data_IF_994060522511
#
_entry.id   IF_994060522511
#
_cell.length_a   1.000
_cell.length_b   1.000
_cell.length_c   1.000
_cell.angle_alpha   90.00
_cell.angle_beta   90.00
_cell.angle_gamma   90.00
#
_symmetry.space_group_name_H-M   'P 1'
#
loop_
_entity.id
_entity.type
_entity.pdbx_description
1 polymer ?
#
# COMPACT_ATOMS: atom_id res chain seq x y z
N UNK A 1 19.12 17.71 -8.20
CA UNK A 1 17.72 17.70 -8.18
C UNK A 1 17.44 16.16 -9.28
N UNK A 2 18.25 15.13 -9.30
CA UNK A 2 17.83 14.01 -10.03
C UNK A 2 17.85 12.67 -8.76
N UNK A 3 17.60 12.71 -7.79
CA UNK A 3 17.90 11.64 -6.56
C UNK A 3 16.44 10.99 -6.30
N UNK A 4 15.49 11.78 -6.30
CA UNK A 4 13.97 11.22 -5.29
C UNK A 4 13.80 10.51 -6.52
N UNK A 5 13.37 10.23 -7.08
CA UNK A 5 12.50 9.46 -7.92
C UNK A 5 12.95 7.60 -7.78
N UNK A 6 14.27 7.42 -7.41
CA UNK A 6 15.08 5.94 -7.69
C UNK A 6 14.13 5.31 -6.41
N UNK A 7 14.38 6.21 -5.20
CA UNK A 7 13.58 4.97 -4.00
C UNK A 7 12.17 4.28 -4.15
N UNK A 8 11.49 4.89 -4.74
CA UNK A 8 10.08 4.35 -4.89
C UNK A 8 10.33 2.96 -5.84
N UNK A 9 11.32 2.99 -6.82
CA UNK A 9 11.52 2.02 -7.72
C UNK A 9 11.92 0.70 -6.96
N UNK A 10 13.19 0.58 -5.99
CA UNK A 10 13.93 -0.20 -5.43
C UNK A 10 13.20 -1.48 -4.65
N UNK A 11 11.96 -0.50 -3.66
CA UNK A 11 11.24 -1.52 -2.79
C UNK A 11 10.33 -2.61 -3.65
N UNK A 12 9.98 -2.06 -4.74
CA UNK A 12 9.27 -3.38 -6.10
C UNK A 12 10.17 -4.69 -6.27
N UNK A 13 11.70 -4.17 -6.05
CA UNK A 13 12.29 -5.07 -7.06
C UNK A 13 13.24 -6.51 -5.92
N UNK A 14 12.97 -6.10 -4.41
CA UNK A 14 13.60 -6.87 -3.64
C UNK A 14 12.16 -7.36 -2.77
N UNK A 15 11.95 -8.89 -3.10
CA UNK A 15 11.57 -9.57 -2.33
C UNK A 15 11.10 -10.95 -2.78
N UNK A 16 12.18 -11.46 -3.33
CA UNK A 16 11.99 -13.07 -3.67
C UNK A 16 13.09 -13.50 -2.76
N UNK A 17 12.53 -13.94 -2.01
CA UNK A 17 12.83 -14.55 -0.21
C UNK A 17 12.08 -15.98 -0.57
N UNK A 18 12.90 -16.25 -1.03
CA UNK A 18 12.44 -18.54 -0.56
C UNK A 18 11.38 -18.22 1.25
N UNK A 19 10.13 -18.84 0.96
CA UNK A 19 9.53 -19.49 2.15
C UNK A 19 9.90 -20.95 1.48
N UNK A 20 11.15 -21.24 2.59
CA UNK A 20 11.41 -22.86 2.92
C UNK A 20 11.06 -22.94 3.93
N UNK A 21 10.50 -24.19 4.13
CA UNK A 21 9.85 -25.07 5.00
C UNK A 21 8.49 -24.76 6.21
N UNK A 22 7.51 -25.52 5.93
CA UNK A 22 7.07 -26.72 6.83
C UNK A 22 6.42 -27.72 6.24
N UNK A 23 6.60 -28.93 6.93
CA UNK A 23 7.21 -30.11 6.72
C UNK A 23 5.79 -30.63 5.83
N UNK A 24 5.63 -32.26 5.22
CA UNK A 24 5.18 -33.61 4.79
C UNK A 24 3.57 -33.46 5.61
N UNK A 25 2.97 -33.66 4.03
CA UNK A 25 1.99 -34.79 4.43
C UNK A 25 1.43 -35.09 2.93
N UNK A 26 0.66 -35.85 1.98
CA UNK A 26 1.06 -36.50 1.22
C UNK A 26 0.87 -36.59 -0.01
N UNK A 27 1.04 -36.74 -1.39
CA UNK A 27 0.95 -36.45 -2.37
C UNK A 27 -0.17 -36.98 -3.15
N UNK A 28 -1.29 -36.03 -3.49
CA UNK A 28 -2.21 -36.81 -4.25
C UNK A 28 -2.09 -36.38 -5.48
N UNK A 29 -1.88 -37.35 -6.40
CA UNK A 29 -1.75 -36.84 -8.13
C UNK A 29 -2.81 -36.21 -8.65
N UNK A 30 -2.05 -34.89 -8.96
CA UNK A 30 -2.92 -34.12 -9.95
C UNK A 30 -1.95 -34.23 -11.38
N UNK A 31 -3.43 -34.53 -12.31
CA UNK A 31 -3.13 -34.47 -13.78
C UNK A 31 -2.15 -33.95 -14.23
N UNK A 32 -0.90 -34.13 -15.35
CA UNK A 32 0.03 -33.33 -16.08
C UNK A 32 -0.65 -32.62 -17.13
N UNK A 33 -0.35 -30.96 -16.55
CA UNK A 33 -0.25 -29.95 -17.29
C UNK A 33 0.66 -30.13 -17.92
N UNK A 34 0.63 -30.10 -19.01
CA UNK A 34 1.67 -29.89 -20.11
C UNK A 34 2.55 -28.81 -20.01
N UNK A 35 3.99 -28.98 -19.84
CA UNK A 35 4.82 -28.33 -19.52
C UNK A 35 5.45 -27.21 -20.58
N UNK A 36 5.46 -26.06 -19.08
CA UNK A 36 5.73 -24.57 -19.85
C UNK A 36 7.35 -25.00 -18.59
N UNK A 37 8.62 -25.28 -20.17
CA UNK A 37 9.94 -25.27 -19.03
C UNK A 37 10.07 -23.98 -18.60
N UNK A 38 10.44 -24.18 -17.10
CA UNK A 38 10.85 -22.70 -15.93
C UNK A 38 12.13 -21.97 -17.28
N UNK A 39 11.61 -20.69 -17.21
CA UNK A 39 12.86 -19.63 -17.70
C UNK A 39 13.85 -20.15 -16.90
N UNK A 40 14.83 -19.56 -17.76
CA UNK A 40 16.27 -19.55 -17.73
C UNK A 40 16.44 -18.25 -16.57
N UNK A 41 17.23 -18.14 -15.87
CA UNK A 41 18.00 -16.93 -15.66
C UNK A 41 18.40 -15.58 -16.23
N UNK A 42 18.81 -15.93 -17.59
CA UNK A 42 19.11 -15.37 -18.49
C UNK A 42 17.38 -14.77 -19.36
N UNK A 43 16.55 -15.63 -19.14
CA UNK A 43 15.45 -15.33 -19.94
C UNK A 43 14.57 -14.60 -18.98
N UNK A 44 14.83 -14.56 -17.87
CA UNK A 44 14.06 -13.45 -16.68
C UNK A 44 14.43 -12.48 -16.44
N UNK A 45 16.02 -12.01 -16.52
CA UNK A 45 16.53 -10.83 -16.58
C UNK A 45 16.65 -10.44 -18.02
N UNK A 46 16.53 -11.46 -19.20
CA UNK A 46 15.71 -10.04 -20.10
C UNK A 46 14.33 -9.65 -20.05
N UNK A 47 13.55 -10.52 -19.38
CA UNK A 47 12.05 -9.89 -18.88
C UNK A 47 11.93 -8.65 -18.34
N UNK A 48 13.09 -9.05 -17.43
CA UNK A 48 12.95 -7.52 -16.54
C UNK A 48 13.48 -5.95 -17.07
N UNK A 49 14.39 -6.34 -18.02
CA UNK A 49 14.82 -5.72 -18.92
C UNK A 49 14.27 -4.96 -19.99
N UNK A 50 13.04 -5.67 -20.28
CA UNK A 50 11.75 -5.28 -21.18
C UNK A 50 10.99 -4.25 -20.53
N UNK A 51 11.20 -4.58 -19.17
CA UNK A 51 9.69 -3.97 -17.89
C UNK A 51 10.32 -2.59 -17.44
N UNK A 52 11.91 -2.69 -18.14
CA UNK A 52 12.86 -1.66 -16.76
C UNK A 52 13.34 -0.61 -18.09
N UNK A 53 12.81 -0.55 -19.03
CA UNK A 53 13.22 0.93 -19.86
C UNK A 53 11.96 2.02 -19.44
N UNK A 54 12.53 2.68 -18.43
CA UNK A 54 11.62 3.59 -17.97
C UNK A 54 11.71 4.29 -19.20
N UNK A 55 10.79 4.92 -20.36
CA UNK A 55 10.19 5.73 -21.24
C UNK A 55 10.86 7.30 -20.10
N UNK A 56 11.60 7.78 -21.19
CA UNK A 56 12.16 9.08 -20.12
C UNK A 56 11.21 10.08 -20.03
N UNK A 57 10.65 10.32 -18.53
CA UNK A 57 9.58 11.32 -18.20
C UNK A 57 9.25 12.03 -18.89
N UNK A 58 8.34 13.04 -19.55
CA UNK A 58 8.47 13.97 -20.67
C UNK A 58 8.87 14.89 -19.11
N UNK A 59 9.98 16.04 -20.16
CA UNK A 59 10.10 17.28 -19.29
C UNK A 59 8.61 18.41 -18.85
N UNK A 60 7.75 17.95 -19.86
CA UNK A 60 6.49 18.73 -19.64
C UNK A 60 5.76 17.82 -18.41
N UNK A 61 5.93 16.94 -18.36
CA UNK A 61 4.82 15.83 -17.50
C UNK A 61 5.11 16.24 -16.28
N UNK A 62 3.61 16.34 -15.65
CA UNK A 62 3.03 16.99 -14.34
C UNK A 62 2.42 15.96 -13.66
N UNK A 63 2.43 15.59 -12.26
CA UNK A 63 1.56 14.87 -11.49
C UNK A 63 0.50 15.20 -11.25
N UNK A 64 -0.64 14.97 -11.23
CA UNK A 64 -1.75 15.07 -10.86
C UNK A 64 -2.15 14.97 -8.78
N UNK A 65 -2.73 15.98 -8.46
CA UNK A 65 -2.59 16.23 -6.99
C UNK A 65 -2.80 15.17 -6.23
N UNK A 66 -3.27 14.36 -6.56
CA UNK A 66 -3.31 12.46 -6.00
C UNK A 66 -2.12 11.96 -6.36
N UNK A 67 -1.88 12.07 -7.43
CA UNK A 67 -0.18 11.15 -7.12
C UNK A 67 0.71 11.90 -6.32
N UNK A 68 0.87 13.53 -6.14
CA UNK A 68 1.61 14.01 -5.46
C UNK A 68 1.58 13.47 -4.10
N UNK A 69 0.22 14.06 -3.85
CA UNK A 69 -0.53 13.51 -1.70
C UNK A 69 -0.10 12.00 -1.66
N UNK A 70 0.13 11.34 -2.62
CA UNK A 70 -0.30 9.97 -2.12
C UNK A 70 1.72 9.47 -2.56
N UNK A 71 2.54 9.90 -3.31
CA UNK A 71 3.31 9.68 -4.10
C UNK A 71 4.58 10.11 -3.65
N UNK A 72 4.39 11.28 -3.50
CA UNK A 72 5.48 12.63 -4.28
C UNK A 72 5.52 13.47 -3.17
N UNK A 73 4.76 13.69 -1.82
CA UNK A 73 4.45 14.35 -0.89
C UNK A 73 5.77 13.95 0.33
N UNK A 74 6.32 14.84 0.84
CA UNK A 74 7.08 14.86 1.92
C UNK A 74 6.65 14.70 3.25
N UNK A 75 6.02 13.29 3.86
CA UNK A 75 4.90 13.18 3.89
C UNK A 75 5.62 13.14 5.82
N UNK A 76 6.84 12.74 6.05
CA UNK A 76 7.37 13.13 7.39
C UNK A 76 8.11 14.45 7.44
N UNK A 77 8.16 15.65 6.45
CA UNK A 77 8.41 16.86 6.63
C UNK A 77 8.28 17.35 7.91
N UNK A 78 7.09 17.44 8.81
CA UNK A 78 7.02 17.65 9.95
C UNK A 78 7.21 17.08 11.38
N UNK A 79 7.91 15.84 11.21
CA UNK A 79 8.90 15.04 12.42
C UNK A 79 10.33 16.29 12.67
N UNK A 80 10.31 16.53 13.58
CA UNK A 80 11.73 17.06 13.93
C UNK A 80 11.99 16.91 15.25
N UNK A 81 11.75 15.54 15.55
CA UNK A 81 12.49 14.56 16.12
C UNK A 81 11.57 13.63 16.76
N UNK A 82 12.99 12.07 16.88
CA UNK A 82 12.34 10.71 16.84
C UNK A 82 11.13 10.46 18.15
N UNK A 83 10.35 9.70 17.10
CA UNK A 83 8.98 9.43 17.64
C UNK A 83 8.48 7.99 16.60
N UNK A 84 7.41 8.00 17.39
CA UNK A 84 6.25 6.79 17.08
C UNK A 84 5.32 7.14 16.46
N UNK A 85 4.72 6.44 15.48
CA UNK A 85 3.27 6.82 15.19
C UNK A 85 2.92 4.99 15.12
N UNK A 86 1.53 4.97 15.82
CA UNK A 86 0.93 4.26 15.95
C UNK A 86 0.05 4.21 15.66
N UNK A 87 -0.87 2.77 14.77
CA UNK A 87 -1.78 2.63 13.38
C UNK A 87 -2.89 1.88 14.22
N UNK A 88 -3.67 1.34 14.15
CA UNK A 88 -4.87 0.25 14.12
C UNK A 88 -5.32 0.27 13.31
N UNK A 89 -5.14 -1.10 12.76
CA UNK A 89 -5.56 -2.09 11.51
C UNK A 89 -7.07 -2.54 12.19
N UNK A 90 -8.53 -2.47 10.88
CA UNK A 90 -9.23 -3.09 11.35
C UNK A 90 -9.63 -3.71 10.13
N UNK A 91 -10.33 -5.20 9.72
CA UNK A 91 -10.66 -5.85 8.59
C UNK A 91 -12.19 -6.16 9.44
N UNK A 92 -13.08 -6.08 8.50
CA UNK A 92 -14.48 -6.23 8.78
C UNK A 92 -15.14 -7.22 7.69
N UNK A 93 -16.76 -7.11 7.91
CA UNK A 93 -17.43 -7.46 6.19
C UNK A 93 -18.08 -8.60 6.64
N UNK A 94 -18.96 -9.12 5.24
CA UNK A 94 -19.93 -10.26 5.17
C UNK A 94 -19.10 -11.46 4.62
N UNK A 95 -18.23 -11.11 3.94
CA UNK A 95 -17.51 -12.03 3.07
C UNK A 95 -16.54 -12.73 3.85
N UNK A 96 -15.58 -12.48 4.95
CA UNK A 96 -14.74 -13.57 5.71
C UNK A 96 -14.61 -12.99 6.98
N UNK A 97 -14.09 -13.68 7.82
CA UNK A 97 -13.98 -13.42 9.14
C UNK A 97 -12.74 -12.06 9.03
N UNK A 98 -13.35 -10.72 10.16
CA UNK A 98 -12.33 -10.08 10.43
C UNK A 98 -11.57 -10.14 11.21
N UNK A 99 -10.86 -9.19 11.51
CA UNK A 99 -9.28 -9.19 12.67
C UNK A 99 -9.19 -7.86 13.13
N UNK A 100 -8.21 -7.31 13.99
CA UNK A 100 -7.96 -5.96 14.31
C UNK A 100 -6.19 -6.39 14.57
N UNK A 101 -5.42 -5.55 14.17
CA UNK A 101 -3.92 -5.66 14.10
C UNK A 101 -3.38 -4.22 14.69
N UNK A 102 -2.05 -4.08 14.76
CA UNK A 102 -1.48 -3.03 15.15
C UNK A 102 -0.26 -3.12 13.98
N UNK A 103 0.32 -1.48 13.45
CA UNK A 103 1.23 -1.18 12.70
C UNK A 103 2.03 0.09 13.09
N UNK A 104 2.77 -0.27 13.60
CA UNK A 104 4.16 0.69 14.31
C UNK A 104 5.42 1.47 12.94
N UNK A 105 5.04 2.77 12.96
CA UNK A 105 6.41 3.64 12.11
C UNK A 105 7.00 4.27 13.40
N UNK A 106 8.36 3.90 13.69
CA UNK A 106 8.84 4.13 14.36
C UNK A 106 10.19 5.15 13.60
N UNK A 107 10.66 6.28 14.13
CA UNK A 107 11.33 7.26 13.49
C UNK A 107 12.24 7.13 14.08
N UNK A 108 13.76 6.93 13.77
CA UNK A 108 15.14 6.35 14.55
C UNK A 108 16.09 8.16 14.50
N UNK A 109 16.09 8.39 13.32
CA UNK A 109 16.93 9.40 13.05
C UNK A 109 16.65 10.41 12.14
N UNK A 110 16.75 11.88 11.84
CA UNK A 110 16.38 12.98 11.17
C UNK A 110 18.10 12.95 10.67
N UNK A 111 17.78 12.96 9.32
CA UNK A 111 19.11 13.82 8.94
C UNK A 111 19.41 14.35 8.17
N UNK A 112 20.71 15.21 8.11
CA UNK A 112 20.74 16.50 7.98
C UNK A 112 20.32 17.20 6.59
N UNK A 113 20.08 16.41 5.79
CA UNK A 113 19.19 16.45 4.21
C UNK A 113 17.93 16.72 4.22
N UNK A 114 17.14 16.06 5.35
CA UNK A 114 15.66 16.29 5.78
C UNK A 114 15.06 14.82 5.74
N UNK A 115 15.86 13.86 5.41
CA UNK A 115 15.31 12.34 5.21
C UNK A 115 15.21 11.76 6.68
N UNK A 116 14.71 10.84 6.79
CA UNK A 116 14.55 10.08 8.03
C UNK A 116 15.34 8.30 7.47
N UNK A 117 15.56 7.82 9.07
CA UNK A 117 15.59 6.72 9.17
C UNK A 117 14.54 6.01 10.04
N UNK A 118 13.83 5.02 9.64
CA UNK A 118 12.73 4.81 10.41
C UNK A 118 12.98 3.24 10.47
N UNK A 119 12.45 2.51 11.44
CA UNK A 119 11.51 0.95 11.88
C UNK A 119 10.60 1.17 11.91
N UNK A 120 9.77 -0.58 10.32
CA UNK A 120 8.69 -0.38 10.97
C UNK A 120 8.12 -1.64 11.16
N UNK A 121 7.03 -1.99 12.02
CA UNK A 121 6.40 -3.13 12.53
C UNK A 121 5.17 -3.28 11.45
N UNK A 122 4.52 -4.23 11.08
CA UNK A 122 3.11 -4.50 10.21
C UNK A 122 2.32 -5.58 11.16
N UNK A 123 1.52 -5.34 11.30
CA UNK A 123 0.35 -6.84 12.12
C UNK A 123 1.78 -7.27 13.27
N UNK A 124 1.04 -6.50 14.06
CA UNK A 124 2.36 -6.95 15.36
C UNK A 124 2.15 -8.16 16.10
N UNK A 125 0.16 -8.47 15.84
CA UNK A 125 -0.12 -9.37 16.87
C UNK A 125 -0.29 -11.05 16.15
N UNK A 126 -1.55 -11.25 15.90
CA UNK A 126 -1.31 -12.88 15.80
C UNK A 126 -1.21 -13.16 14.15
N UNK A 127 -1.12 -11.86 13.39
CA UNK A 127 -1.12 -11.64 11.80
C UNK A 127 0.15 -11.11 11.47
N UNK A 128 0.92 -11.36 12.53
CA UNK A 128 2.45 -11.09 12.41
C UNK A 128 3.07 -10.65 11.10
N UNK A 129 2.98 -9.70 9.99
CA UNK A 129 3.69 -9.61 8.74
C UNK A 129 5.08 -9.11 8.99
N UNK A 130 6.06 -10.09 8.75
CA UNK A 130 7.43 -9.69 8.52
C UNK A 130 7.58 -8.85 6.90
N UNK A 131 8.18 -7.35 7.67
CA UNK A 131 8.18 -6.73 6.64
C UNK A 131 10.19 -6.41 6.71
N UNK A 132 10.15 -6.65 5.05
CA UNK A 132 11.45 -6.86 4.27
C UNK A 132 11.44 -5.76 3.36
N UNK A 133 12.64 -4.59 3.86
CA UNK A 133 13.18 -4.35 5.24
C UNK A 133 12.59 -3.87 6.49
N UNK A 134 12.69 -4.39 7.25
CA UNK A 134 11.84 -3.65 8.65
C UNK A 134 12.22 -2.31 9.09
N UNK A 135 13.63 -1.90 8.49
CA UNK A 135 14.55 -1.17 8.86
C UNK A 135 14.56 0.01 7.28
N UNK A 136 14.04 1.09 7.18
CA UNK A 136 14.43 1.59 6.09
C UNK A 136 15.21 3.18 6.14
N UNK A 137 15.58 3.39 5.20
CA UNK A 137 16.73 4.60 5.86
C UNK A 137 16.20 5.86 4.49
N UNK A 138 16.89 7.14 4.73
CA UNK A 138 17.05 8.12 3.47
C UNK A 138 15.41 8.38 2.98
N UNK A 139 14.01 7.97 3.96
CA UNK A 139 12.85 8.35 3.28
C UNK A 139 12.61 9.58 3.60
N UNK A 140 11.42 10.25 2.32
CA UNK A 140 10.66 11.28 2.73
C UNK A 140 8.92 10.92 3.26
N UNK A 141 8.28 10.09 2.36
CA UNK A 141 7.47 9.65 2.32
C UNK A 141 7.05 8.39 3.95
N UNK A 142 5.56 8.34 4.12
CA UNK A 142 5.40 7.26 4.60
C UNK A 142 5.67 5.80 4.57
N UNK A 143 6.22 5.43 4.74
CA UNK A 143 6.46 3.90 3.93
C UNK A 143 4.89 2.70 4.29
N UNK A 144 4.33 2.91 5.51
CA UNK A 144 3.00 2.52 5.95
C UNK A 144 2.46 2.15 4.74
N UNK A 145 2.17 3.86 4.00
CA UNK A 145 1.37 3.72 2.38
C UNK A 145 1.83 2.48 1.60
N UNK A 146 3.17 2.62 1.36
CA UNK A 146 3.65 1.06 0.33
C UNK A 146 2.93 -0.05 0.86
N UNK A 147 3.75 -0.40 2.09
CA UNK A 147 3.38 -1.53 2.57
C UNK A 147 2.02 -2.10 2.62
N UNK A 148 1.30 -1.06 2.84
CA UNK A 148 -0.29 -1.41 2.66
C UNK A 148 -1.38 -1.50 1.79
N UNK A 149 -0.81 -0.94 0.66
CA UNK A 149 -0.63 -1.20 -1.14
C UNK A 149 -0.16 -2.22 -1.68
N UNK A 150 0.89 -2.70 -1.30
CA UNK A 150 1.66 -4.01 -1.41
C UNK A 150 0.82 -5.35 -0.95
N UNK A 151 0.04 -5.29 0.41
CA UNK A 151 -0.75 -6.44 0.81
C UNK A 151 -2.02 -6.26 0.59
N UNK A 152 -2.74 -5.46 -0.20
CA UNK A 152 -4.01 -4.97 -0.86
C UNK A 152 -4.00 -5.39 -2.40
N UNK A 153 -2.95 -5.03 -2.95
CA UNK A 153 -2.61 -6.16 -4.06
C UNK A 153 -2.60 -7.34 -3.78
N UNK A 154 -1.99 -7.79 -3.15
CA UNK A 154 -1.44 -9.34 -2.84
C UNK A 154 -3.24 -9.70 -2.56
N UNK A 155 -3.96 -9.30 -1.99
CA UNK A 155 -5.03 -9.35 -1.25
C UNK A 155 -6.23 -9.50 -2.34
N UNK A 156 -6.40 -8.87 -3.36
CA UNK A 156 -7.17 -8.97 -4.52
C UNK A 156 -6.07 -9.63 -5.54
N UNK A 157 -5.46 -10.38 -5.29
CA UNK A 157 -4.83 -11.85 -6.02
C UNK A 157 -5.02 -12.80 -5.47
N UNK A 158 -5.29 -12.78 -3.84
CA UNK A 158 -5.68 -13.81 -3.46
C UNK A 158 -7.35 -13.95 -3.66
N UNK A 159 -8.37 -12.98 -3.48
CA UNK A 159 -9.66 -12.88 -4.01
C UNK A 159 -10.32 -13.06 -5.19
N UNK A 160 -8.99 -12.80 -5.75
CA UNK A 160 -9.64 -13.16 -7.75
C UNK A 160 -8.98 -13.85 -8.51
N UNK A 161 -7.55 -14.55 -8.05
CA UNK A 161 -6.70 -15.06 -8.20
C UNK A 161 -6.19 -14.14 -9.83
N UNK A 162 -6.59 -13.24 -10.34
CA UNK A 162 -6.24 -12.27 -10.86
C UNK A 162 -4.65 -11.68 -10.77
N UNK A 163 -3.85 -11.68 -11.65
CA UNK A 163 -2.68 -11.12 -11.76
C UNK A 163 -1.79 -9.61 -10.88
N UNK A 164 -1.47 -9.88 -9.83
CA UNK A 164 -0.69 -8.94 -9.31
C UNK A 164 -0.44 -7.38 -9.92
N UNK A 165 0.32 -7.49 -10.78
CA UNK A 165 0.85 -6.83 -11.84
C UNK A 165 -0.27 -5.77 -12.45
N UNK A 166 -1.65 -6.65 -12.62
CA UNK A 166 -2.94 -5.89 -13.03
C UNK A 166 -3.18 -4.89 -12.34
N UNK A 167 -3.59 -5.27 -11.05
CA UNK A 167 -4.16 -4.29 -9.83
C UNK A 167 -3.09 -3.02 -9.52
N UNK A 168 -1.70 -3.42 -9.49
CA UNK A 168 -0.99 -2.49 -9.41
C UNK A 168 -1.05 -1.43 -10.45
N UNK A 169 -1.04 -2.01 -12.00
CA UNK A 169 -1.59 -0.78 -13.30
C UNK A 169 -2.83 -0.15 -13.50
N UNK A 170 -3.92 -0.96 -12.77
CA UNK A 170 -5.08 -0.33 -12.79
C UNK A 170 -5.05 0.66 -11.68
N UNK A 171 -4.36 0.67 -10.33
CA UNK A 171 -4.37 1.46 -9.58
C UNK A 171 -3.68 2.65 -9.72
N UNK A 172 -1.97 2.61 -10.67
CA UNK A 172 -1.90 4.06 -10.88
C UNK A 172 -2.54 4.34 -11.78
N UNK A 173 -3.20 4.36 -12.75
CA UNK A 173 -4.26 4.43 -13.91
C UNK A 173 -5.33 5.38 -13.39
N UNK A 174 -5.93 4.75 -12.40
CA UNK A 174 -6.95 5.48 -11.34
C UNK A 174 -6.17 6.40 -10.67
N UNK A 175 -5.65 6.33 -10.31
CA UNK A 175 -4.82 7.45 -9.61
C UNK A 175 -4.89 8.71 -10.40
N UNK A 176 -3.94 8.04 -11.46
CA UNK A 176 -3.59 9.44 -12.26
C UNK A 176 -4.86 9.69 -13.08
N UNK A 177 -6.34 9.26 -13.75
CA UNK A 177 -6.90 9.26 -14.33
C UNK A 177 -8.71 10.31 -13.80
N UNK A 178 -8.46 9.70 -12.74
CA UNK A 178 -10.36 9.44 -12.16
C UNK A 178 -10.01 9.59 -10.34
N UNK A 179 -9.20 10.35 -9.90
CA UNK A 179 -8.97 10.04 -8.63
C UNK A 179 -9.44 11.09 -8.06
N UNK A 180 -10.49 11.83 -7.32
CA UNK A 180 -10.39 12.89 -6.77
C UNK A 180 -10.05 12.89 -5.53
N UNK A 181 -9.32 14.98 -5.09
CA UNK A 181 -9.07 15.64 -4.07
C UNK A 181 -10.12 15.96 -3.61
N UNK A 182 -10.36 16.14 -2.43
CA UNK A 182 -11.81 17.01 -1.64
C UNK A 182 -11.11 17.25 -0.33
N UNK A 183 -11.17 18.72 0.06
CA UNK A 183 -10.57 18.97 1.66
C UNK A 183 -11.82 18.21 2.44
N UNK A 184 -11.09 17.62 3.90
CA UNK A 184 -12.07 17.43 4.82
C UNK A 184 -11.62 17.65 6.37
N UNK A 185 -12.17 16.93 7.15
CA UNK A 185 -11.50 17.45 8.60
C UNK A 185 -11.34 16.65 9.43
N UNK A 186 -10.89 16.25 10.45
CA UNK A 186 -10.94 15.14 11.31
C UNK A 186 -9.99 15.30 12.16
N UNK A 187 -11.13 14.73 13.47
CA UNK A 187 -10.40 14.85 14.75
C UNK A 187 -9.00 13.68 15.35
N UNK A 188 -7.98 14.03 15.87
CA UNK A 188 -7.00 13.18 16.45
C UNK A 188 -6.82 13.51 17.72
N UNK A 189 -6.51 12.85 19.07
CA UNK A 189 -6.48 13.45 20.28
C UNK A 189 -6.40 14.85 20.53
N UNK A 190 -8.41 14.68 20.44
CA UNK A 190 -9.11 16.11 20.83
C UNK A 190 -8.90 17.22 20.63
N UNK A 191 -7.66 17.32 18.80
CA UNK A 191 -7.46 18.27 18.42
C UNK A 191 -8.31 18.10 16.73
N UNK A 192 -8.79 19.19 16.17
CA UNK A 192 -9.39 19.07 14.85
C UNK A 192 -8.06 19.63 13.72
N UNK A 193 -8.27 18.66 12.70
CA UNK A 193 -7.06 18.94 11.72
C UNK A 193 -7.91 19.57 10.31
N UNK A 194 -7.74 19.85 9.46
CA UNK A 194 -7.66 20.46 7.89
C UNK A 194 -6.59 19.25 7.58
N UNK A 195 -7.10 18.78 6.53
CA UNK A 195 -6.89 17.78 5.61
C UNK A 195 -7.27 17.34 4.35
N UNK A 196 -6.47 16.52 3.77
CA UNK A 196 -7.21 16.28 2.28
C UNK A 196 -7.50 14.39 2.01
N UNK A 197 -8.86 14.76 1.79
CA UNK A 197 -9.17 12.85 1.19
C UNK A 197 -8.99 12.64 0.15
N UNK A 198 -8.17 11.62 -0.53
CA UNK A 198 -7.90 11.02 -1.66
C UNK A 198 -9.09 10.05 -1.74
N UNK A 199 -9.74 10.22 -3.00
CA UNK A 199 -10.62 9.26 -3.18
C UNK A 199 -10.61 8.31 -5.08
N UNK A 200 -10.86 6.98 -4.96
CA UNK A 200 -10.50 6.46 -6.11
C UNK A 200 -11.09 4.71 -6.29
N UNK A 201 -11.18 4.37 -7.48
CA UNK A 201 -11.97 3.32 -7.79
C UNK A 201 -11.53 2.59 -8.78
N UNK A 202 -10.16 1.85 -8.70
CA UNK A 202 -9.19 1.46 -9.94
C UNK A 202 -9.96 0.39 -10.54
N UNK A 203 -10.76 -0.42 -10.33
CA UNK A 203 -11.61 -1.32 -10.90
C UNK A 203 -12.71 -1.12 -11.86
N UNK A 204 -13.28 -0.44 -11.52
CA UNK A 204 -14.94 -0.02 -11.98
C UNK A 204 -14.64 0.18 -13.56
N UNK A 205 -14.02 1.05 -14.06
CA UNK A 205 -13.76 0.73 -16.06
C UNK A 205 -13.25 -0.36 -16.05
N UNK A 206 -12.13 -1.24 -15.37
CA UNK A 206 -11.41 -2.09 -15.70
C UNK A 206 -12.15 -2.94 -16.76
N UNK A 207 -11.22 -3.05 -18.39
CA UNK A 207 -12.19 -4.24 -19.05
C UNK A 207 -12.20 -5.27 -18.80
N UNK A 208 -11.02 -5.97 -18.11
CA UNK A 208 -11.53 -6.78 -16.93
C UNK A 208 -12.61 -7.20 -15.78
N UNK A 209 -13.59 -6.42 -15.51
CA UNK A 209 -13.96 -5.87 -14.39
C UNK A 209 -15.44 -7.55 -14.14
N UNK A 210 -15.12 -7.73 -14.98
CA UNK A 210 -16.35 -9.49 -15.18
C UNK A 210 -15.55 -10.33 -14.88
N UNK A 211 -14.42 -10.44 -14.04
CA UNK A 211 -13.15 -11.37 -13.92
C UNK A 211 -12.95 -11.40 -12.60
N UNK A 212 -13.51 -10.22 -12.09
CA UNK A 212 -13.18 -9.94 -10.33
C UNK A 212 -14.36 -9.57 -10.01
N UNK A 213 -15.40 -9.62 -11.09
CA UNK A 213 -17.17 -9.92 -10.06
C UNK A 213 -17.14 -8.67 -8.96
N UNK A 214 -18.11 -9.30 -7.72
CA UNK A 214 -18.18 -7.95 -6.88
C UNK A 214 -16.71 -7.15 -6.47
N UNK A 215 -15.86 -7.64 -6.61
CA UNK A 215 -14.35 -7.25 -6.09
C UNK A 215 -13.92 -5.98 -7.48
N UNK A 216 -15.01 -5.99 -8.49
CA UNK A 216 -14.75 -4.84 -9.58
C UNK A 216 -15.07 -3.55 -8.78
N UNK A 217 -16.02 -3.45 -8.06
CA UNK A 217 -16.56 -1.88 -6.99
C UNK A 217 -15.91 -1.82 -5.85
N UNK A 218 -14.64 -2.35 -5.98
CA UNK A 218 -13.83 -2.14 -4.70
C UNK A 218 -12.84 0.08 -4.74
N UNK A 219 -13.28 0.70 -3.84
CA UNK A 219 -12.80 1.61 -4.03
C UNK A 219 -11.65 1.89 -2.25
N UNK A 220 -10.97 3.09 -2.70
CA UNK A 220 -10.21 3.71 -1.66
C UNK A 220 -10.39 4.97 -1.29
N UNK A 221 -10.08 5.20 0.14
CA UNK A 221 -10.01 6.68 0.87
C UNK A 221 -8.72 6.86 1.81
N UNK A 222 -8.32 7.86 1.24
CA UNK A 222 -7.38 7.94 2.00
C UNK A 222 -7.07 9.56 2.50
N UNK A 223 -6.77 9.76 3.88
CA UNK A 223 -7.04 10.68 4.48
C UNK A 223 -5.64 11.40 4.94
N UNK A 224 -4.97 12.51 4.42
CA UNK A 224 -3.77 13.63 4.89
C UNK A 224 -3.91 14.54 5.44
N UNK A 225 -3.17 14.87 6.03
CA UNK A 225 -2.49 16.63 6.76
C UNK A 225 -1.67 16.69 6.80
N UNK A 226 -1.01 17.75 6.76
CA UNK A 226 0.20 18.49 6.60
C UNK A 226 0.49 18.68 8.29
N UNK A 227 -0.31 19.23 8.68
CA UNK A 227 -0.19 19.58 10.47
C UNK A 227 -0.24 18.35 11.32
N UNK A 228 -0.42 16.82 10.34
CA UNK A 228 -0.67 15.53 11.12
C UNK A 228 1.23 15.02 11.34
N UNK A 229 1.76 14.48 12.37
CA UNK A 229 3.22 13.82 12.19
C UNK A 229 3.03 12.56 11.09
N UNK A 230 3.85 12.69 10.29
CA UNK A 230 3.52 11.55 9.02
C UNK A 230 2.49 11.23 7.92
N UNK A 231 1.86 12.92 8.17
CA UNK A 231 0.92 13.01 7.33
C UNK A 231 -0.18 12.28 6.97
N UNK A 232 -0.22 11.11 7.42
CA UNK A 232 -1.51 9.75 7.07
C UNK A 232 -2.10 9.94 8.54
N UNK A 233 -3.24 10.34 7.77
CA UNK A 233 -4.35 9.94 9.32
C UNK A 233 -5.13 8.55 8.89
N UNK A 234 -5.63 8.46 8.12
CA UNK A 234 -5.86 7.31 7.59
C UNK A 234 -6.44 6.69 6.08
N UNK A 235 -6.15 5.29 6.03
CA UNK A 235 -6.85 4.44 4.85
C UNK A 235 -7.77 3.80 5.25
N UNK A 236 -8.76 3.69 3.85
CA UNK A 236 -9.93 2.85 4.17
C UNK A 236 -9.98 2.30 2.90
N UNK A 237 -10.07 0.53 2.98
CA UNK A 237 -10.58 0.08 1.72
C UNK A 237 -12.08 -0.44 1.53
N UNK A 238 -12.52 -0.53 0.78
CA UNK A 238 -14.23 -1.14 0.42
C UNK A 238 -14.65 -2.07 -0.18
N UNK A 239 -14.97 -3.68 0.17
CA UNK A 239 -15.69 -3.88 -1.30
C UNK A 239 -16.87 -3.72 -1.09
N UNK A 240 -17.90 -2.89 -1.63
CA UNK A 240 -19.32 -2.77 -1.32
C UNK A 240 -20.16 -4.20 -1.29
N UNK A 241 -21.13 -4.43 -0.68
CA UNK A 241 -22.52 -5.23 -1.06
C UNK A 241 -23.40 -4.34 -1.71
N UNK A 242 -23.63 -4.04 -3.21
CA UNK A 242 -24.87 -3.87 -3.79
C UNK A 242 -25.91 -4.53 -3.48
N UNK A 243 -26.54 -5.57 -3.18
CA UNK A 243 -27.57 -6.79 -2.85
C UNK A 243 -28.87 -5.49 -2.66
N UNK A 244 -28.34 -4.43 -1.30
CA UNK A 244 -29.45 -3.87 -1.05
C UNK A 244 -28.69 -2.51 -0.64
N UNK A 245 -29.24 -1.26 -0.60
CA UNK A 245 -28.54 -0.12 0.19
C UNK A 245 -28.68 0.45 1.15
N UNK A 246 -28.35 -0.86 2.47
CA UNK A 246 -28.14 -0.87 3.36
C UNK A 246 -27.28 -2.13 3.97
N UNK A 247 -26.75 -3.09 2.94
CA UNK A 247 -26.22 -3.91 3.18
C UNK A 247 -24.66 -3.28 3.69
N UNK A 248 -24.17 -4.61 4.34
CA UNK A 248 -23.02 -3.98 5.19
C UNK A 248 -21.73 -4.85 4.31
N UNK A 249 -20.54 -3.92 4.04
CA UNK A 249 -19.81 -4.16 2.78
C UNK A 249 -19.15 -5.76 3.09
N UNK A 250 -18.92 -5.76 1.72
CA UNK A 250 -18.39 -7.16 1.76
C UNK A 250 -16.85 -7.54 2.51
N UNK A 251 -15.93 -6.65 1.99
CA UNK A 251 -14.86 -6.54 2.93
C UNK A 251 -15.20 -4.73 3.33
N UNK A 252 -14.76 -4.24 4.65
CA UNK A 252 -14.16 -3.08 4.84
C UNK A 252 -12.64 -3.14 5.89
N UNK A 253 -11.99 -2.70 5.19
CA UNK A 253 -10.69 -2.67 6.08
C UNK A 253 -10.42 -0.57 6.17
N UNK A 254 -9.97 -0.54 7.77
CA UNK A 254 -9.85 0.94 7.80
C UNK A 254 -8.20 0.70 8.45
N UNK A 255 -7.05 1.43 8.54
CA UNK A 255 -5.87 1.75 8.71
C UNK A 255 -6.09 2.84 9.56
N UNK A 256 -5.99 3.22 10.50
CA UNK A 256 -5.94 4.75 11.40
C UNK A 256 -5.32 4.99 12.28
N UNK A 257 -4.63 6.12 12.23
CA UNK A 257 -3.47 6.37 13.08
C UNK A 257 -4.52 6.99 14.56
N UNK A 258 -3.60 6.12 15.89
CA UNK A 258 -4.26 6.11 16.98
C UNK A 258 -3.12 7.06 17.75
N UNK A 259 -2.37 6.94 17.41
CA UNK A 259 -1.36 7.76 19.01
C UNK A 259 0.22 8.10 18.20
N UNK A 260 0.55 9.16 18.86
CA UNK A 260 1.98 9.77 18.40
C UNK A 260 2.72 9.85 19.83
N UNK A 261 4.30 9.05 19.79
CA UNK A 261 4.29 8.89 21.05
C UNK A 261 6.20 9.65 20.97
N UNK A 262 6.88 10.53 21.46
CA UNK A 262 8.15 10.85 21.63
C UNK A 262 8.70 9.61 21.94
N UNK A 263 9.92 9.25 21.65
CA UNK A 263 10.72 8.79 21.60
C UNK A 263 11.58 8.93 23.13
N UNK A 264 11.44 8.30 24.24
CA UNK A 264 11.99 8.67 24.76
C UNK A 264 13.25 8.36 25.12
N UNK A 265 14.75 9.22 25.19
CA UNK A 265 16.26 9.06 24.85
C UNK A 265 16.95 8.24 25.92
#
# INVERSE_FOLDING_TARGET
MKFIVYLFFSICTLSIISVNSYADEPTQDIAATKGRTPLTQEELDASIGRYGEVDEIPEDFQFNDAEKIIWHANHLANIEQPLSLYYEFVKSGTYEEGFSDSVYLKILELNEDGTKNAMMEFFTAEKNQAVSPDNVTNIIGNPVLGIYMQGDIYEMNRLTSGNWRHFLKSIKISLREDAVVEPTTFSFNGKEYQGEKVYFSPYLKDPHRRDFEKFAEKYYEFIFSDDLPGSLYQITTVIPDNSTEKAEPLILETLTLIDVKTNES
#
